data_IF_726371207324
#
_entry.id   IF_726371207324
#
_cell.length_a   1.000
_cell.length_b   1.000
_cell.length_c   1.000
_cell.angle_alpha   90.00
_cell.angle_beta   90.00
_cell.angle_gamma   90.00
#
_symmetry.space_group_name_H-M   'P 1'
#
loop_
_entity.id
_entity.type
_entity.pdbx_description
1 polymer ?
#
# COMPACT_ATOMS: atom_id res chain seq x y z
N UNK A 1 -41.22 45.00 -7.41
CA UNK A 1 -41.24 46.49 -7.75
C UNK A 1 -39.74 47.36 -6.63
N UNK A 2 -39.15 47.57 -7.36
CA UNK A 2 -38.00 49.09 -6.22
C UNK A 2 -37.17 48.41 -5.25
N UNK A 3 -35.73 48.12 -5.95
CA UNK A 3 -34.84 48.68 -5.83
C UNK A 3 -33.91 49.01 -4.30
N UNK A 4 -32.66 48.46 -3.97
CA UNK A 4 -31.61 49.63 -3.94
C UNK A 4 -31.54 50.14 -2.42
N UNK A 5 -29.96 50.40 -2.50
CA UNK A 5 -29.07 51.26 -2.60
C UNK A 5 -27.89 50.53 -1.57
N UNK A 6 -26.67 50.84 -1.99
CA UNK A 6 -25.34 50.59 -1.41
C UNK A 6 -25.21 51.51 -0.44
N UNK A 7 -24.02 51.47 0.79
CA UNK A 7 -23.40 52.69 1.44
C UNK A 7 -21.70 52.26 1.56
N UNK A 8 -21.21 53.03 0.60
CA UNK A 8 -19.44 52.92 0.90
C UNK A 8 -19.19 53.84 2.53
N UNK A 9 -18.04 53.47 3.27
CA UNK A 9 -17.38 54.16 3.69
C UNK A 9 -16.02 53.43 3.89
N UNK A 10 -14.80 54.80 3.83
CA UNK A 10 -13.69 53.88 3.37
C UNK A 10 -12.58 54.38 4.80
N UNK A 11 -11.50 54.05 4.48
CA UNK A 11 -10.34 54.70 5.20
C UNK A 11 -10.02 53.87 6.69
N UNK A 12 -8.76 52.96 7.11
CA UNK A 12 -7.10 53.39 6.56
C UNK A 12 -5.69 52.19 7.16
N UNK A 13 -5.56 51.52 5.98
CA UNK A 13 -4.02 51.96 6.19
C UNK A 13 -3.25 51.33 7.68
N UNK A 14 -2.35 50.50 7.25
CA UNK A 14 -1.17 49.80 8.05
C UNK A 14 -0.22 49.02 7.20
N UNK A 15 0.68 49.16 7.31
CA UNK A 15 1.90 48.87 6.37
C UNK A 15 2.42 47.77 6.32
N UNK A 16 2.65 46.62 4.82
CA UNK A 16 4.05 46.47 4.89
C UNK A 16 4.46 45.49 5.89
N UNK A 17 4.95 44.11 5.27
CA UNK A 17 6.48 43.73 4.93
C UNK A 17 6.52 42.78 3.63
N UNK A 18 7.10 43.04 3.10
CA UNK A 18 7.20 42.32 1.37
C UNK A 18 8.80 41.64 1.47
N UNK A 19 8.73 39.75 1.17
CA UNK A 19 9.61 39.81 1.00
C UNK A 19 9.35 38.95 -0.66
N UNK A 20 10.09 38.21 -1.49
CA UNK A 20 9.78 38.83 -3.20
C UNK A 20 9.63 36.55 -2.98
N UNK A 21 8.67 36.67 -4.01
CA UNK A 21 8.29 35.45 -5.28
C UNK A 21 8.95 35.92 -6.27
N UNK A 22 9.95 34.85 -6.50
CA UNK A 22 10.74 34.47 -7.46
C UNK A 22 9.91 33.78 -8.35
N UNK A 23 8.92 35.17 -9.72
CA UNK A 23 8.19 34.09 -10.69
C UNK A 23 9.45 34.54 -11.49
N UNK A 24 10.11 33.52 -12.26
CA UNK A 24 10.81 33.39 -13.62
C UNK A 24 9.71 34.28 -14.60
N UNK A 25 10.41 35.32 -15.39
CA UNK A 25 10.00 35.70 -16.35
C UNK A 25 9.81 34.70 -17.57
N UNK A 26 8.63 35.10 -18.56
CA UNK A 26 8.87 34.50 -19.94
C UNK A 26 9.86 35.26 -20.83
N UNK A 27 10.37 34.53 -21.35
CA UNK A 27 11.05 34.79 -23.08
C UNK A 27 10.92 34.21 -24.04
N UNK A 28 10.52 34.94 -25.44
CA UNK A 28 9.76 35.38 -26.70
C UNK A 28 10.23 34.14 -26.88
N UNK A 29 10.16 33.84 -28.01
CA UNK A 29 10.76 32.86 -29.45
C UNK A 29 10.40 33.44 -30.41
N UNK A 30 10.78 33.49 -32.21
CA UNK A 30 11.94 32.56 -32.37
C UNK A 30 13.28 33.38 -33.20
N UNK A 31 14.30 32.74 -32.63
CA UNK A 31 15.90 33.01 -33.66
C UNK A 31 15.68 31.39 -34.58
N UNK A 32 16.29 31.58 -36.40
CA UNK A 32 16.28 30.16 -36.89
C UNK A 32 17.23 29.48 -36.53
N UNK A 33 16.51 27.74 -36.07
CA UNK A 33 17.54 26.89 -35.77
C UNK A 33 18.22 26.47 -37.32
N UNK A 34 19.55 27.06 -37.70
CA UNK A 34 20.14 26.05 -38.40
C UNK A 34 20.25 24.29 -37.74
N UNK A 35 19.77 23.27 -39.10
CA UNK A 35 19.95 22.42 -38.46
C UNK A 35 21.19 21.98 -38.37
N UNK A 36 21.59 21.84 -36.81
CA UNK A 36 22.72 20.84 -36.02
C UNK A 36 22.52 19.30 -36.03
N UNK A 37 23.66 19.06 -37.63
CA UNK A 37 23.67 17.63 -37.15
C UNK A 37 24.07 17.28 -36.09
N UNK A 38 23.43 16.25 -34.99
CA UNK A 38 22.57 15.88 -33.85
C UNK A 38 24.88 15.15 -33.99
N UNK A 39 25.41 15.64 -33.07
CA UNK A 39 26.99 15.24 -32.46
C UNK A 39 26.27 13.53 -31.88
N UNK A 40 26.46 12.44 -32.28
CA UNK A 40 26.17 11.38 -31.60
C UNK A 40 26.96 11.65 -30.16
N UNK A 41 26.72 12.20 -29.09
CA UNK A 41 27.49 12.33 -28.10
C UNK A 41 27.76 11.11 -27.36
N UNK A 42 29.06 9.98 -27.37
CA UNK A 42 29.92 9.23 -26.93
C UNK A 42 29.32 8.93 -25.51
N UNK A 43 28.98 10.00 -24.62
CA UNK A 43 28.51 9.92 -23.38
C UNK A 43 27.70 9.06 -23.10
N UNK A 44 27.55 8.34 -22.00
CA UNK A 44 25.99 7.22 -21.45
C UNK A 44 25.28 8.37 -20.84
N UNK A 45 23.93 8.05 -20.90
CA UNK A 45 22.52 9.54 -20.28
C UNK A 45 22.00 8.61 -19.36
N UNK A 46 21.99 9.27 -18.51
CA UNK A 46 21.19 8.24 -16.95
C UNK A 46 19.85 8.96 -16.80
N UNK A 47 18.75 9.01 -16.54
CA UNK A 47 17.45 8.97 -16.31
C UNK A 47 16.77 8.26 -14.71
N UNK A 48 16.63 8.66 -14.00
CA UNK A 48 15.99 8.59 -12.84
C UNK A 48 15.04 9.21 -12.35
N UNK A 49 14.36 8.02 -12.10
CA UNK A 49 12.64 7.97 -11.72
C UNK A 49 12.90 7.38 -10.20
N UNK A 50 11.56 8.02 -9.12
CA UNK A 50 11.72 7.58 -7.93
C UNK A 50 9.86 7.49 -7.45
N UNK A 51 9.67 6.63 -7.27
CA UNK A 51 8.17 6.68 -6.32
C UNK A 51 7.16 6.62 -7.35
N UNK A 52 6.20 6.43 -6.83
CA UNK A 52 4.74 6.48 -7.92
C UNK A 52 4.52 8.22 -7.76
N UNK A 53 4.87 8.79 -8.78
CA UNK A 53 5.00 10.36 -8.56
C UNK A 53 5.77 10.85 -7.87
N UNK A 54 6.66 10.43 -7.18
CA UNK A 54 7.96 10.48 -6.34
C UNK A 54 6.95 10.19 -4.93
N UNK A 55 6.11 9.37 -4.97
CA UNK A 55 5.85 8.96 -3.30
C UNK A 55 6.33 7.35 -3.46
N UNK A 56 6.73 6.96 -2.26
CA UNK A 56 6.97 5.84 -1.53
C UNK A 56 6.39 5.45 -0.34
N UNK A 57 5.60 4.58 -1.20
CA UNK A 57 4.49 3.48 -0.24
C UNK A 57 5.12 2.52 0.84
N UNK A 58 5.13 2.39 1.81
CA UNK A 58 5.98 1.84 2.98
C UNK A 58 5.37 -0.06 2.35
N UNK A 59 4.05 -0.06 2.15
CA UNK A 59 3.92 -1.78 1.44
C UNK A 59 4.26 -2.13 0.52
N UNK A 60 4.60 -1.87 -0.68
CA UNK A 60 5.37 -1.49 -2.27
C UNK A 60 6.89 -1.65 -2.11
N UNK A 61 7.11 -0.52 -0.71
CA UNK A 61 9.17 -0.62 -0.74
C UNK A 61 9.51 -1.63 -0.15
N UNK A 62 8.41 -2.15 0.69
CA UNK A 62 8.79 -3.53 1.69
C UNK A 62 8.78 -5.22 0.42
N UNK A 63 7.67 -4.91 -0.27
CA UNK A 63 7.78 -5.86 -1.19
C UNK A 63 8.84 -6.54 -2.28
N UNK A 64 9.01 -4.87 -2.85
CA UNK A 64 10.54 -4.39 -3.82
C UNK A 64 11.74 -5.26 -3.36
N UNK A 65 11.69 -4.81 -1.71
CA UNK A 65 12.82 -4.98 -1.36
C UNK A 65 13.02 -6.54 -0.58
N UNK A 66 12.03 -7.29 -0.72
CA UNK A 66 12.59 -8.60 -0.18
C UNK A 66 12.68 -9.18 -1.63
N UNK A 67 12.91 -8.69 -2.53
CA UNK A 67 12.41 -9.74 -4.37
C UNK A 67 14.31 -9.34 -4.51
N UNK A 68 14.65 -10.60 -5.35
CA UNK A 68 16.12 -10.30 -6.07
C UNK A 68 15.94 -9.35 -6.80
N UNK A 69 16.85 -8.54 -7.34
CA UNK A 69 16.87 -7.58 -8.52
C UNK A 69 16.39 -8.02 -9.57
N UNK A 70 16.81 -9.04 -9.93
CA UNK A 70 16.55 -9.33 -11.09
C UNK A 70 15.11 -9.86 -11.45
N UNK A 71 14.41 -10.07 -10.51
CA UNK A 71 12.99 -10.96 -10.67
C UNK A 71 12.41 -9.05 -10.13
N UNK A 72 12.37 -8.39 -9.85
CA UNK A 72 11.52 -6.79 -9.58
C UNK A 72 10.88 -6.52 -10.82
N UNK A 73 10.00 -5.96 -10.48
CA UNK A 73 8.87 -5.30 -11.41
C UNK A 73 8.05 -3.99 -11.14
N UNK A 74 9.08 -3.71 -9.47
CA UNK A 74 8.41 -2.60 -8.56
C UNK A 74 9.78 -2.18 -7.52
N UNK A 75 9.88 -1.08 -7.59
CA UNK A 75 10.75 -0.66 -7.11
C UNK A 75 10.39 0.53 -6.46
N UNK A 76 11.69 1.64 -5.65
CA UNK A 76 11.81 3.18 -5.54
C UNK A 76 12.20 4.01 -6.01
N UNK A 77 13.41 3.34 -6.94
CA UNK A 77 14.05 4.03 -7.96
C UNK A 77 14.01 3.23 -8.73
N UNK A 78 13.78 3.81 -10.34
CA UNK A 78 14.19 3.43 -11.63
C UNK A 78 15.72 3.91 -11.98
N UNK A 79 16.77 3.29 -12.67
CA UNK A 79 17.60 3.98 -13.01
C UNK A 79 17.99 3.61 -14.61
N UNK A 80 17.24 4.81 -15.51
CA UNK A 80 17.86 4.20 -17.25
C UNK A 80 19.24 4.63 -17.77
N UNK A 81 19.56 3.62 -17.82
CA UNK A 81 20.74 3.71 -18.69
C UNK A 81 20.73 3.73 -20.00
N UNK A 82 21.35 4.67 -20.86
CA UNK A 82 21.42 4.48 -22.46
C UNK A 82 23.23 4.88 -23.17
N UNK A 83 23.15 3.60 -23.51
CA UNK A 83 24.49 3.86 -23.94
C UNK A 83 24.59 4.03 -25.52
N UNK A 84 25.09 5.36 -25.65
CA UNK A 84 25.29 5.60 -26.88
C UNK A 84 27.10 4.99 -27.86
N UNK A 85 27.62 4.71 -27.25
CA UNK A 85 28.97 4.40 -27.75
C UNK A 85 28.74 3.03 -28.23
N UNK A 86 29.82 2.00 -28.73
CA UNK A 86 29.89 1.12 -30.09
C UNK A 86 30.41 -0.29 -28.83
N UNK A 87 30.55 -0.16 -27.63
CA UNK A 87 31.09 -1.15 -27.14
C UNK A 87 30.30 -1.29 -25.63
N UNK A 88 30.06 -2.18 -24.89
CA UNK A 88 29.25 -2.51 -23.92
C UNK A 88 29.83 -1.78 -22.77
N UNK A 89 28.94 -1.33 -22.10
CA UNK A 89 29.28 -0.32 -20.77
C UNK A 89 28.61 -1.19 -19.73
N UNK A 90 29.76 -1.11 -18.41
CA UNK A 90 29.27 -1.45 -17.36
C UNK A 90 29.70 -0.67 -16.05
N UNK A 91 28.73 -0.27 -14.98
CA UNK A 91 28.65 0.70 -14.14
C UNK A 91 28.55 -0.32 -13.08
N UNK A 92 28.93 0.48 -12.06
CA UNK A 92 28.60 -0.03 -10.58
C UNK A 92 27.51 1.43 -9.95
N UNK A 93 26.43 1.29 -10.13
CA UNK A 93 25.06 1.45 -9.36
C UNK A 93 24.68 1.84 -7.99
N UNK A 94 24.73 2.20 -7.28
CA UNK A 94 24.15 2.31 -5.78
C UNK A 94 23.27 3.33 -5.39
N UNK A 95 21.72 3.27 -4.83
CA UNK A 95 20.96 4.11 -4.33
C UNK A 95 20.81 3.89 -2.90
N UNK A 96 20.32 5.04 -2.30
CA UNK A 96 20.15 4.54 -0.62
C UNK A 96 19.25 5.99 -1.02
N UNK A 97 18.20 5.87 0.35
CA UNK A 97 17.29 7.28 0.90
C UNK A 97 17.74 7.66 2.05
N UNK A 98 18.72 8.64 2.62
CA UNK A 98 19.71 8.76 3.53
C UNK A 98 18.49 8.64 4.88
N UNK A 99 18.85 7.88 5.89
CA UNK A 99 17.82 8.50 7.39
C UNK A 99 16.53 7.04 7.09
N UNK A 100 16.30 6.64 5.67
CA UNK A 100 15.45 5.60 5.60
C UNK A 100 15.87 4.21 4.78
N UNK A 101 16.52 4.23 4.38
CA UNK A 101 17.45 2.79 3.88
C UNK A 101 18.50 2.71 4.06
N UNK A 102 19.00 1.51 4.27
CA UNK A 102 20.22 1.00 3.29
C UNK A 102 20.62 1.35 2.26
N UNK A 103 22.06 1.14 1.59
CA UNK A 103 22.42 1.46 0.76
C UNK A 103 22.50 0.09 -0.36
N UNK A 104 21.45 0.01 -1.54
CA UNK A 104 21.76 -1.35 -2.53
C UNK A 104 22.84 -0.77 -3.60
N UNK A 105 23.61 -1.37 -3.85
CA UNK A 105 24.49 -1.59 -4.93
C UNK A 105 24.33 -2.74 -6.08
N UNK A 106 24.01 -2.46 -7.63
CA UNK A 106 24.03 -3.20 -8.66
C UNK A 106 25.25 -2.96 -9.65
N UNK A 107 25.79 -4.02 -10.06
CA UNK A 107 26.45 -3.63 -11.22
C UNK A 107 25.76 -4.10 -12.75
N UNK A 108 25.77 -2.95 -13.56
CA UNK A 108 24.85 -2.94 -14.39
C UNK A 108 25.51 -2.76 -16.00
N UNK A 109 25.49 -3.62 -16.86
CA UNK A 109 25.63 -3.94 -18.22
C UNK A 109 24.73 -3.30 -19.40
N UNK A 110 25.00 -2.44 -19.86
CA UNK A 110 24.06 -2.38 -21.20
C UNK A 110 24.72 -2.44 -22.44
N UNK A 111 24.05 -3.29 -23.17
CA UNK A 111 25.35 -3.30 -24.61
C UNK A 111 25.42 -1.77 -25.73
N UNK A 112 26.12 -1.98 -26.54
CA UNK A 112 26.69 -0.90 -27.48
C UNK A 112 25.31 -0.32 -28.09
N UNK A 113 24.94 0.50 -28.17
CA UNK A 113 23.45 1.42 -28.57
C UNK A 113 22.12 1.14 -27.97
N UNK A 114 22.37 0.42 -27.15
CA UNK A 114 21.39 -0.20 -25.80
C UNK A 114 20.90 0.67 -25.17
N UNK A 115 19.75 0.71 -24.86
CA UNK A 115 18.79 1.18 -22.99
C UNK A 115 18.22 0.56 -22.11
N UNK A 116 18.78 0.73 -21.15
CA UNK A 116 17.81 -0.70 -20.08
C UNK A 116 17.73 0.19 -18.78
N UNK A 117 16.89 -0.72 -18.29
CA UNK A 117 16.47 0.24 -17.06
C UNK A 117 16.68 -0.80 -16.00
N UNK A 118 17.22 -0.32 -14.91
CA UNK A 118 17.45 -1.03 -13.60
C UNK A 118 16.39 -0.44 -12.52
N UNK A 119 16.03 -1.44 -11.62
CA UNK A 119 15.26 -1.29 -10.32
C UNK A 119 15.91 -1.17 -9.36
N UNK A 120 15.94 -0.75 -8.42
CA UNK A 120 15.89 -0.83 -6.50
C UNK A 120 15.14 -0.27 -5.72
N UNK A 121 15.81 -1.25 -4.47
CA UNK A 121 14.53 -0.98 -3.84
C UNK A 121 15.44 -1.67 -2.51
N UNK A 122 16.27 -0.46 -1.78
CA UNK A 122 16.73 -0.89 -0.73
C UNK A 122 16.38 -1.02 0.09
N UNK A 123 17.16 -1.70 1.12
CA UNK A 123 16.56 -2.75 2.44
C UNK A 123 16.44 -1.19 3.27
N UNK A 124 14.86 -0.73 3.62
CA UNK A 124 14.20 0.36 4.27
C UNK A 124 14.48 -0.02 5.97
N UNK A 125 14.71 1.20 6.40
CA UNK A 125 15.31 1.06 8.09
C UNK A 125 13.75 1.17 8.53
N UNK A 126 13.24 0.63 9.94
CA UNK A 126 12.66 0.40 10.77
C UNK A 126 11.49 1.87 10.61
N UNK A 127 12.28 3.04 10.67
CA UNK A 127 11.57 4.29 10.47
C UNK A 127 10.80 4.32 9.52
N UNK A 128 11.16 3.82 8.65
CA UNK A 128 9.63 3.43 7.47
C UNK A 128 8.42 2.84 7.68
N UNK A 129 8.48 2.42 8.48
CA UNK A 129 7.54 1.79 9.20
C UNK A 129 6.37 2.24 10.63
N UNK A 130 7.41 3.20 10.77
CA UNK A 130 6.95 3.57 12.23
C UNK A 130 6.56 5.15 11.64
N UNK A 131 6.52 5.51 9.97
CA UNK A 131 6.56 6.51 10.04
C UNK A 131 4.58 6.84 9.49
N UNK A 132 3.86 7.90 10.34
CA UNK A 132 2.34 7.84 10.84
C UNK A 132 1.82 9.38 9.38
N UNK A 133 3.06 10.04 9.07
CA UNK A 133 2.69 11.39 8.16
C UNK A 133 3.52 11.14 6.75
N UNK A 134 3.30 12.20 5.95
CA UNK A 134 4.24 12.23 4.62
C UNK A 134 5.49 12.96 5.25
N UNK A 135 6.46 12.44 5.29
CA UNK A 135 8.11 12.76 5.45
C UNK A 135 8.87 13.29 3.90
N UNK A 136 9.02 14.97 3.98
CA UNK A 136 10.04 14.73 2.73
C UNK A 136 11.46 13.89 3.33
N UNK A 137 11.79 13.42 1.58
CA UNK A 137 13.38 12.85 1.88
C UNK A 137 13.96 12.77 0.28
N UNK A 138 15.20 12.37 0.42
CA UNK A 138 15.83 12.50 -1.11
C UNK A 138 16.43 11.13 -1.64
N UNK A 139 15.96 10.46 -2.22
CA UNK A 139 16.90 9.48 -3.09
C UNK A 139 17.99 9.89 -3.84
N UNK A 140 19.50 9.42 -3.42
CA UNK A 140 20.61 9.53 -3.99
C UNK A 140 21.29 7.94 -4.43
N UNK A 141 21.63 8.66 -6.07
CA UNK A 141 21.80 7.90 -7.00
C UNK A 141 23.08 8.36 -7.03
N UNK A 142 24.25 7.47 -7.29
CA UNK A 142 25.96 7.50 -7.60
C UNK A 142 26.23 6.16 -8.57
N UNK A 143 26.76 6.53 -9.73
CA UNK A 143 26.64 5.70 -10.98
C UNK A 143 28.41 5.82 -10.75
N UNK A 144 29.10 4.94 -10.54
CA UNK A 144 30.82 4.77 -10.75
C UNK A 144 30.83 3.87 -12.14
N UNK A 145 32.56 4.03 -12.70
CA UNK A 145 32.41 2.45 -13.49
C UNK A 145 33.23 1.59 -12.49
N UNK A 146 33.63 0.51 -13.10
CA UNK A 146 34.90 -0.23 -12.30
C UNK A 146 35.39 0.21 -11.86
N UNK A 147 36.23 1.28 -12.57
CA UNK A 147 37.40 1.36 -11.82
C UNK A 147 37.40 2.33 -10.17
N UNK A 148 36.13 2.80 -10.30
CA UNK A 148 35.39 3.68 -9.13
C UNK A 148 35.31 4.77 -9.06
N UNK A 149 35.68 5.18 -10.59
CA UNK A 149 36.10 6.62 -11.07
C UNK A 149 33.95 7.18 -11.10
N UNK A 150 33.78 8.20 -10.64
CA UNK A 150 31.94 8.98 -10.51
C UNK A 150 32.30 9.55 -12.01
N UNK A 151 30.97 8.73 -12.37
CA UNK A 151 30.63 8.80 -13.87
C UNK A 151 29.34 10.07 -13.84
N UNK A 152 28.38 9.40 -12.82
CA UNK A 152 27.41 10.53 -12.22
C UNK A 152 26.42 10.62 -10.91
N UNK A 153 26.14 11.60 -10.76
CA UNK A 153 25.53 11.31 -9.22
C UNK A 153 24.61 12.61 -9.13
N UNK A 154 22.90 12.08 -8.52
CA UNK A 154 22.10 12.73 -8.44
C UNK A 154 21.26 12.69 -7.69
N UNK A 155 20.15 13.11 -6.83
CA UNK A 155 19.44 13.24 -5.89
C UNK A 155 18.01 14.06 -6.81
N UNK A 156 17.18 12.70 -6.33
CA UNK A 156 15.78 12.82 -6.28
C UNK A 156 14.76 13.11 -4.95
N UNK A 157 13.99 14.24 -5.44
CA UNK A 157 13.17 14.34 -4.12
C UNK A 157 12.10 12.79 -4.14
N UNK A 158 11.57 12.54 -2.80
CA UNK A 158 10.91 11.87 -2.37
C UNK A 158 10.10 11.81 -1.19
N UNK A 159 8.59 11.71 -1.56
CA UNK A 159 7.72 11.73 -0.27
C UNK A 159 7.59 10.23 0.33
N UNK A 160 8.25 10.06 1.69
CA UNK A 160 7.56 9.04 2.66
C UNK A 160 6.30 8.73 2.93
N UNK A 161 5.80 7.76 2.95
CA UNK A 161 4.22 7.82 2.48
C UNK A 161 3.59 7.44 4.54
N UNK A 162 2.83 7.43 4.86
CA UNK A 162 2.43 6.68 6.27
C UNK A 162 2.61 5.47 5.88
N UNK A 163 2.60 4.29 7.11
CA UNK A 163 2.91 3.26 6.78
C UNK A 163 1.05 2.75 6.43
N UNK A 164 0.07 3.36 6.86
CA UNK A 164 -1.16 3.47 6.63
C UNK A 164 -1.56 2.97 5.38
N UNK A 165 -0.70 4.19 4.74
CA UNK A 165 -1.11 4.64 3.03
C UNK A 165 -1.28 3.22 2.25
N UNK A 166 -2.02 2.92 1.85
CA UNK A 166 -2.78 2.10 0.96
C UNK A 166 -2.78 2.69 -0.33
N UNK A 167 -2.05 2.48 -1.52
CA UNK A 167 -2.56 2.81 -3.29
C UNK A 167 -2.80 2.06 -3.76
N UNK A 168 -4.13 2.02 -3.77
CA UNK A 168 -4.82 0.99 -5.00
C UNK A 168 -4.44 0.87 -6.39
N UNK A 169 -4.41 2.19 -6.64
CA UNK A 169 -4.36 2.48 -7.83
C UNK A 169 -5.40 2.45 -9.04
N UNK A 170 -6.02 2.89 -9.82
CA UNK A 170 -6.74 2.84 -11.02
C UNK A 170 -7.36 1.32 -10.84
N UNK A 171 -8.72 1.28 -10.67
CA UNK A 171 -9.75 0.39 -11.27
C UNK A 171 -8.87 -1.03 -10.00
N UNK A 172 -8.62 -0.94 -8.75
CA UNK A 172 -7.58 -1.61 -7.83
C UNK A 172 -6.68 -2.63 -8.34
N UNK A 173 -5.85 -1.89 -9.25
CA UNK A 173 -4.91 -3.17 -9.63
C UNK A 173 -3.65 -3.63 -9.05
N UNK A 174 -3.64 -2.75 -7.63
CA UNK A 174 -2.92 -2.86 -6.82
C UNK A 174 -3.53 -3.94 -5.38
N UNK A 175 -4.68 -4.05 -5.17
CA UNK A 175 -5.56 -4.52 -4.48
C UNK A 175 -4.53 -5.49 -3.29
N UNK A 176 -4.20 -6.31 -4.06
CA UNK A 176 -3.31 -7.08 -3.53
C UNK A 176 -2.00 -7.14 -2.55
N UNK A 177 -1.55 -6.07 -2.90
CA UNK A 177 -1.07 -5.62 -1.42
C UNK A 177 -1.61 -5.02 0.25
N UNK A 178 -3.16 -5.15 -0.01
CA UNK A 178 -4.00 -4.91 1.23
C UNK A 178 -3.48 -6.26 2.05
N UNK A 179 -2.88 -7.16 1.56
CA UNK A 179 -2.06 -8.34 2.31
C UNK A 179 -1.19 -8.05 3.20
N UNK A 180 -0.54 -7.01 3.49
CA UNK A 180 0.26 -6.31 3.93
C UNK A 180 -0.44 -5.65 5.31
N UNK A 181 -1.39 -5.38 5.35
CA UNK A 181 -1.91 -5.02 6.49
C UNK A 181 -2.64 -6.29 7.52
N UNK A 182 -2.79 -7.19 7.14
CA UNK A 182 -3.36 -8.91 7.80
C UNK A 182 -1.81 -9.02 8.59
N UNK A 183 -2.13 -8.89 9.43
CA UNK A 183 -0.92 -8.92 10.43
C UNK A 183 -1.71 -9.76 11.60
N UNK A 184 -1.54 -11.92 11.44
CA UNK A 184 -1.51 -13.26 11.94
C UNK A 184 -0.83 -12.93 13.71
N UNK A 185 0.28 -12.66 13.31
CA UNK A 185 0.80 -12.79 14.38
C UNK A 185 1.09 -11.53 15.74
N UNK A 186 -0.27 -10.36 15.61
CA UNK A 186 -0.27 -9.46 16.52
C UNK A 186 -0.64 -9.92 17.51
N UNK A 187 -0.21 -10.16 19.10
CA UNK A 187 -0.50 -9.82 20.33
C UNK A 187 -2.15 -9.64 20.38
N UNK A 188 -2.73 -8.12 20.15
CA UNK A 188 -4.28 -8.12 19.76
C UNK A 188 -4.93 -9.07 18.97
N UNK A 189 -4.60 -9.33 17.99
CA UNK A 189 -4.78 -10.73 17.39
C UNK A 189 -5.82 -11.74 18.09
N UNK A 190 -4.53 -12.06 18.62
CA UNK A 190 -4.50 -13.32 19.76
C UNK A 190 -5.38 -13.34 20.87
N UNK A 191 -5.24 -11.67 21.68
CA UNK A 191 -6.43 -11.83 22.01
C UNK A 191 -7.37 -11.95 22.35
N UNK A 192 -8.00 -11.41 20.93
CA UNK A 192 -9.37 -11.30 20.21
C UNK A 192 -9.41 -12.65 20.38
N UNK A 193 -8.56 -13.29 19.21
CA UNK A 193 -8.68 -15.45 19.26
C UNK A 193 -9.17 -16.18 20.91
N UNK A 194 -8.22 -15.92 21.32
CA UNK A 194 -8.79 -16.05 23.37
C UNK A 194 -9.83 -16.02 23.70
N UNK A 195 -10.43 -14.72 23.57
CA UNK A 195 -11.78 -14.31 23.58
C UNK A 195 -12.85 -15.20 22.33
N UNK A 196 -12.79 -15.30 21.90
CA UNK A 196 -13.41 -15.94 20.60
C UNK A 196 -13.41 -17.93 21.55
N UNK A 197 -12.40 -18.01 21.74
CA UNK A 197 -12.34 -19.65 21.87
C UNK A 197 -13.00 -19.70 22.83
N UNK A 198 -13.65 -19.37 24.38
CA UNK A 198 -14.02 -18.93 25.58
C UNK A 198 -15.66 -18.92 25.01
N UNK A 199 -15.97 -18.80 23.69
CA UNK A 199 -17.54 -18.28 23.24
C UNK A 199 -17.67 -19.61 22.39
N UNK A 200 -16.48 -20.71 22.66
CA UNK A 200 -16.90 -22.02 21.53
C UNK A 200 -17.27 -23.14 22.14
N UNK A 201 -17.90 -23.64 21.70
CA UNK A 201 -17.95 -25.26 22.59
C UNK A 201 -16.63 -26.03 22.55
N UNK A 202 -16.45 -26.13 24.21
CA UNK A 202 -15.60 -27.10 23.95
C UNK A 202 -13.95 -26.58 24.28
N UNK A 203 -14.06 -24.77 23.76
CA UNK A 203 -13.14 -23.48 24.37
C UNK A 203 -12.00 -24.08 23.18
N UNK A 204 -12.59 -24.09 22.49
CA UNK A 204 -11.14 -25.07 21.33
C UNK A 204 -11.49 -23.25 19.70
N UNK A 205 -10.46 -23.08 18.94
CA UNK A 205 -10.42 -22.50 17.80
C UNK A 205 -9.26 -23.34 17.02
N UNK A 206 -10.08 -24.35 16.53
CA UNK A 206 -9.10 -25.10 15.76
C UNK A 206 -8.70 -25.24 14.05
N UNK A 207 -9.02 -23.90 13.26
CA UNK A 207 -9.05 -23.53 12.13
C UNK A 207 -10.00 -24.75 11.35
N UNK A 208 -9.05 -24.76 10.31
CA UNK A 208 -9.43 -26.28 9.73
C UNK A 208 -8.94 -27.62 10.37
N UNK A 209 -9.59 -28.38 10.15
CA UNK A 209 -9.86 -29.86 10.63
C UNK A 209 -10.22 -30.89 10.21
N UNK A 210 -9.81 -32.38 10.00
CA UNK A 210 -10.08 -33.54 9.41
C UNK A 210 -11.64 -34.11 10.09
N UNK A 211 -12.88 -32.92 9.45
CA UNK A 211 -14.17 -33.40 9.80
C UNK A 211 -14.61 -34.33 8.54
N UNK A 212 -15.42 -35.40 9.64
CA UNK A 212 -16.26 -36.54 9.06
C UNK A 212 -16.63 -36.58 7.60
N UNK A 213 -17.26 -34.96 7.22
CA UNK A 213 -17.95 -34.87 5.62
C UNK A 213 -17.16 -32.62 5.56
N UNK A 214 -17.15 -32.47 4.50
CA UNK A 214 -17.30 -31.18 4.47
C UNK A 214 -18.33 -30.26 4.89
N UNK A 215 -19.18 -30.80 5.09
CA UNK A 215 -20.73 -30.11 6.26
C UNK A 215 -20.15 -29.66 7.46
N UNK A 216 -19.45 -30.71 8.07
CA UNK A 216 -19.27 -30.43 9.35
C UNK A 216 -17.79 -29.57 9.26
N UNK A 217 -16.87 -29.39 8.83
CA UNK A 217 -16.24 -27.98 8.56
C UNK A 217 -16.89 -26.78 8.23
N UNK A 218 -17.90 -27.31 7.49
CA UNK A 218 -18.77 -25.86 6.70
C UNK A 218 -19.18 -25.07 8.01
N UNK A 219 -19.86 -25.81 8.87
CA UNK A 219 -20.67 -25.74 10.22
C UNK A 219 -19.53 -24.95 11.12
N UNK A 220 -18.49 -25.87 11.00
CA UNK A 220 -17.51 -25.21 12.40
C UNK A 220 -16.80 -24.07 11.83
N UNK A 221 -16.36 -23.93 10.83
CA UNK A 221 -15.47 -22.39 10.23
C UNK A 221 -17.11 -21.56 10.57
N UNK A 222 -17.82 -21.15 10.24
CA UNK A 222 -18.81 -20.57 10.41
C UNK A 222 -19.26 -20.19 12.03
N UNK A 223 -19.01 -21.45 13.45
CA UNK A 223 -18.65 -21.14 14.60
C UNK A 223 -17.66 -20.60 14.97
N UNK A 224 -17.05 -21.01 14.51
CA UNK A 224 -15.29 -20.06 14.71
C UNK A 224 -15.67 -18.53 13.79
N UNK A 225 -16.40 -18.43 12.75
CA UNK A 225 -16.72 -17.07 12.50
C UNK A 225 -17.59 -16.33 13.47
N UNK A 226 -18.48 -16.67 14.07
CA UNK A 226 -18.93 -15.95 15.11
C UNK A 226 -18.31 -15.80 16.33
N UNK A 227 -17.74 -16.71 16.44
CA UNK A 227 -16.78 -16.62 18.58
C UNK A 227 -15.86 -15.16 17.73
N UNK A 228 -15.46 -15.41 16.66
CA UNK A 228 -14.19 -13.93 16.67
C UNK A 228 -15.95 -12.82 16.52
N UNK A 229 -16.41 -12.34 15.60
CA UNK A 229 -17.14 -11.96 15.42
C UNK A 229 -17.87 -11.41 16.72
N UNK A 230 -18.47 -12.10 17.55
CA UNK A 230 -18.64 -11.77 18.98
C UNK A 230 -18.09 -11.38 20.21
N UNK A 231 -16.46 -11.74 19.78
CA UNK A 231 -15.33 -11.47 20.76
C UNK A 231 -15.06 -10.05 20.59
N UNK A 232 -15.09 -9.71 19.13
CA UNK A 232 -14.83 -8.02 18.39
C UNK A 232 -15.87 -7.10 19.03
N UNK A 233 -17.42 -7.59 19.36
CA UNK A 233 -18.36 -6.63 20.00
C UNK A 233 -18.81 -6.82 21.42
N UNK A 234 -17.93 -7.79 22.36
CA UNK A 234 -17.55 -7.70 23.46
C UNK A 234 -16.59 -6.80 24.19
N UNK A 235 -15.46 -6.68 22.80
CA UNK A 235 -14.45 -5.43 23.14
C UNK A 235 -14.90 -4.29 22.50
N UNK A 236 -16.28 -4.22 22.41
CA UNK A 236 -16.38 -2.68 21.71
C UNK A 236 -16.28 -2.50 20.41
N UNK A 237 -15.75 -2.94 19.50
CA UNK A 237 -15.51 -2.71 18.24
C UNK A 237 -16.72 -1.88 17.31
N UNK A 238 -16.64 -0.74 17.06
CA UNK A 238 -17.84 0.10 16.46
C UNK A 238 -16.83 0.63 15.31
N UNK A 239 -18.01 1.27 14.12
CA UNK A 239 -17.62 1.65 13.31
C UNK A 239 -17.36 3.15 13.31
N UNK A 240 -16.14 3.61 13.05
CA UNK A 240 -15.96 4.99 12.75
C UNK A 240 -14.56 4.50 11.05
N UNK A 241 -15.37 5.99 10.30
CA UNK A 241 -14.63 6.06 9.21
C UNK A 241 -13.51 7.24 9.21
N UNK A 242 -12.33 6.45 9.42
CA UNK A 242 -10.99 7.00 9.51
C UNK A 242 -10.16 7.06 8.09
N UNK A 243 -10.87 7.17 6.84
CA UNK A 243 -9.93 6.85 5.42
C UNK A 243 -9.42 8.09 5.19
N UNK A 244 -8.94 8.95 5.87
CA UNK A 244 -8.33 10.20 5.32
C UNK A 244 -7.14 10.13 5.05
N UNK A 245 -6.97 10.15 4.02
CA UNK A 245 -5.30 10.12 3.46
C UNK A 245 -4.72 11.72 2.74
N UNK A 246 -3.89 11.79 2.84
CA UNK A 246 -3.00 13.12 2.43
C UNK A 246 -2.08 13.03 1.10
N UNK A 247 -1.75 14.03 0.67
CA UNK A 247 -0.49 14.07 -1.21
C UNK A 247 -0.96 13.56 -2.17
N UNK A 248 -0.61 12.97 -2.78
CA UNK A 248 -1.02 12.98 -4.15
C UNK A 248 -1.69 11.58 -4.11
N UNK A 249 -2.62 11.22 -5.37
CA UNK A 249 -3.10 10.14 -5.97
C UNK A 249 -3.93 9.95 -4.26
N UNK A 250 -4.90 11.11 -3.76
CA UNK A 250 -6.21 10.82 -3.21
C UNK A 250 -7.29 9.53 -3.28
N UNK A 251 -7.81 10.29 -4.99
CA UNK A 251 -8.66 9.20 -5.70
C UNK A 251 -8.17 7.79 -5.61
N UNK A 252 -7.20 7.39 -5.74
CA UNK A 252 -6.82 5.93 -5.62
C UNK A 252 -5.71 5.60 -4.49
N UNK A 253 -6.49 6.25 -3.52
CA UNK A 253 -5.10 5.66 -1.72
C UNK A 253 -6.30 5.59 -0.92
N UNK A 254 -6.46 5.14 0.19
CA UNK A 254 -7.01 5.04 1.54
C UNK A 254 -5.95 5.06 2.41
N UNK A 255 -6.29 5.64 3.80
CA UNK A 255 -5.69 5.32 5.19
C UNK A 255 -6.29 4.29 5.34
N UNK A 256 -5.51 2.85 5.79
CA UNK A 256 -6.10 1.88 6.38
C UNK A 256 -5.24 1.53 7.90
N UNK A 257 -5.83 0.99 8.98
CA UNK A 257 -5.39 1.03 10.04
C UNK A 257 -5.26 -0.34 10.29
N UNK A 258 -4.13 -0.90 10.88
CA UNK A 258 -3.59 -2.22 11.32
C UNK A 258 -4.99 -2.67 12.27
N UNK A 259 -4.66 -4.18 12.47
CA UNK A 259 -5.81 -4.74 13.33
C UNK A 259 -5.26 -4.41 14.75
N UNK A 260 -3.75 -4.07 15.26
CA UNK A 260 -3.36 -3.33 15.87
C UNK A 260 -3.96 -2.05 16.72
N UNK A 261 -4.11 -1.17 15.22
CA UNK A 261 -4.97 0.20 16.03
C UNK A 261 -6.12 -0.08 16.55
N UNK A 262 -6.81 -0.87 15.49
CA UNK A 262 -8.34 -0.76 15.13
C UNK A 262 -9.06 -1.76 16.17
N UNK A 263 -8.29 -2.39 16.59
CA UNK A 263 -8.63 -3.00 18.45
C UNK A 263 -8.25 -1.80 19.62
N UNK A 264 -7.15 -1.47 19.52
CA UNK A 264 -6.52 -0.59 20.51
C UNK A 264 -7.45 0.67 20.33
N UNK A 265 -8.08 0.77 19.36
CA UNK A 265 -8.90 2.11 19.30
C UNK A 265 -10.42 1.78 19.21
N UNK A 266 -11.26 0.49 19.67
CA UNK A 266 -12.47 -0.27 19.67
C UNK A 266 -13.16 0.26 18.39
N UNK A 267 -12.51 0.57 17.40
CA UNK A 267 -13.25 1.25 16.08
C UNK A 267 -12.48 1.01 14.61
N UNK A 268 -12.95 0.51 13.73
CA UNK A 268 -12.92 0.50 12.74
C UNK A 268 -13.59 0.99 11.62
N UNK A 269 -13.22 1.11 10.60
CA UNK A 269 -14.25 0.84 9.26
C UNK A 269 -14.65 -0.17 8.13
N UNK A 270 -14.53 0.08 6.72
CA UNK A 270 -15.23 -1.63 6.66
C UNK A 270 -13.80 -2.06 5.95
N UNK A 271 -13.17 -1.41 5.91
CA UNK A 271 -11.19 -2.08 5.54
C UNK A 271 -10.55 -2.34 6.52
N UNK A 272 -10.43 -1.57 7.54
CA UNK A 272 -10.21 -2.06 8.54
C UNK A 272 -10.54 -3.38 9.05
N UNK A 273 -12.03 -3.36 9.37
CA UNK A 273 -12.37 -4.20 10.17
C UNK A 273 -11.95 -5.99 9.19
N UNK A 274 -11.68 -5.76 8.10
CA UNK A 274 -11.68 -6.49 6.61
C UNK A 274 -10.44 -7.11 7.00
N UNK A 275 -9.36 -6.43 7.04
CA UNK A 275 -7.67 -7.03 7.25
C UNK A 275 -7.59 -7.18 8.83
N UNK A 276 -8.78 -6.83 9.94
CA UNK A 276 -8.61 -7.98 11.37
C UNK A 276 -9.13 -8.90 11.13
N UNK A 277 -10.68 -9.10 10.54
CA UNK A 277 -10.57 -10.59 10.42
C UNK A 277 -10.16 -11.32 9.70
N UNK A 278 -9.76 -10.81 8.58
CA UNK A 278 -8.76 -11.57 7.65
C UNK A 278 -7.34 -12.17 8.92
N UNK A 279 -6.93 -11.21 9.60
CA UNK A 279 -5.96 -11.63 10.26
C UNK A 279 -5.98 -12.67 11.25
N UNK A 280 -7.25 -12.80 12.42
CA UNK A 280 -7.69 -13.40 13.19
C UNK A 280 -7.88 -15.24 12.08
N UNK A 281 -8.69 -15.06 10.88
CA UNK A 281 -8.66 -16.70 10.18
C UNK A 281 -7.04 -16.99 9.78
N UNK A 282 -6.34 -15.79 9.23
CA UNK A 282 -5.11 -16.59 9.25
C UNK A 282 -4.17 -17.08 9.89
N UNK A 283 -4.07 -16.51 11.12
CA UNK A 283 -3.71 -17.27 12.62
C UNK A 283 -4.09 -18.52 12.90
N UNK A 284 -5.41 -18.40 12.33
CA UNK A 284 -5.90 -20.04 13.15
C UNK A 284 -5.72 -21.53 11.33
N UNK A 285 -4.83 -20.56 10.66
CA UNK A 285 -4.46 -21.48 9.50
C UNK A 285 -5.81 -21.36 8.45
N UNK A 286 -6.77 -21.41 8.77
CA UNK A 286 -7.04 -20.55 7.71
C UNK A 286 -7.22 -20.24 6.14
N UNK A 287 -8.16 -19.77 5.08
CA UNK A 287 -7.85 -19.07 4.07
C UNK A 287 -9.07 -18.01 3.88
N UNK A 288 -8.32 -17.10 4.86
CA UNK A 288 -9.08 -15.68 4.52
C UNK A 288 -9.28 -14.99 3.02
N UNK A 289 -10.27 -14.51 2.65
CA UNK A 289 -10.25 -13.48 1.55
C UNK A 289 -10.67 -11.52 1.93
N UNK A 290 -10.17 -10.75 1.59
CA UNK A 290 -10.54 -9.45 1.55
C UNK A 290 -11.65 -9.27 0.06
N UNK A 291 -12.71 -8.84 0.15
CA UNK A 291 -13.37 -8.62 -1.04
C UNK A 291 -13.43 -6.83 -1.12
N UNK A 292 -13.56 -6.21 -1.88
CA UNK A 292 -13.65 -5.08 -2.19
C UNK A 292 -14.58 -4.81 -3.45
N UNK A 293 -15.47 -3.94 -2.94
CA UNK A 293 -16.31 -3.49 -3.58
C UNK A 293 -16.82 -2.08 -4.25
N UNK A 294 -17.11 -0.97 -4.99
CA UNK A 294 -16.81 0.20 -5.12
C UNK A 294 -17.92 0.90 -3.64
N UNK A 295 -17.03 1.90 -2.76
CA UNK A 295 -17.47 1.93 -1.65
C UNK A 295 -17.58 0.67 -0.37
N UNK A 296 -17.57 -0.14 -0.39
CA UNK A 296 -17.00 -1.25 0.83
C UNK A 296 -16.42 -2.47 0.42
N UNK A 297 -15.96 -2.65 2.04
CA UNK A 297 -15.30 -3.81 1.79
C UNK A 297 -16.01 -4.99 2.71
N UNK A 298 -15.85 -6.43 2.52
CA UNK A 298 -15.94 -7.47 3.58
C UNK A 298 -15.00 -8.18 3.59
N UNK A 299 -14.75 -9.32 4.56
CA UNK A 299 -14.44 -10.43 5.10
C UNK A 299 -14.68 -11.34 4.33
N UNK A 300 -14.29 -12.63 4.35
CA UNK A 300 -14.74 -13.79 3.94
C UNK A 300 -13.36 -14.82 4.18
N UNK A 301 -13.82 -15.93 4.14
CA UNK A 301 -12.98 -17.16 4.54
C UNK A 301 -13.81 -18.85 3.73
N UNK A 302 -13.05 -19.10 3.14
CA UNK A 302 -13.33 -20.49 2.26
C UNK A 302 -13.39 -21.51 3.90
N UNK A 303 -14.79 -22.46 3.18
CA UNK A 303 -15.59 -22.60 4.71
C UNK A 303 -14.84 -23.72 4.91
N UNK A 304 -14.13 -24.44 4.20
CA UNK A 304 -13.06 -25.93 4.33
C UNK A 304 -11.69 -25.58 3.53
N UNK A 305 -10.54 -25.98 3.61
CA UNK A 305 -9.84 -26.08 3.06
C UNK A 305 -9.60 -26.58 1.27
N UNK A 306 -8.99 -25.46 0.70
CA UNK A 306 -8.78 -25.74 -0.80
C UNK A 306 -10.37 -25.52 -1.58
N UNK A 307 -11.78 -25.13 -0.19
CA UNK A 307 -12.97 -25.14 -0.99
C UNK A 307 -13.49 -24.02 -1.84
N UNK A 308 -13.92 -23.88 -3.06
CA UNK A 308 -14.74 -23.09 -3.72
C UNK A 308 -15.80 -22.31 -2.65
N UNK A 309 -16.00 -22.71 -2.00
CA UNK A 309 -17.51 -21.67 -1.08
C UNK A 309 -16.26 -20.88 -0.01
N UNK A 310 -17.72 -19.81 0.27
CA UNK A 310 -16.79 -18.74 0.80
C UNK A 310 -17.57 -18.61 2.19
N UNK A 311 -17.59 -18.34 3.50
CA UNK A 311 -17.97 -17.56 3.88
C UNK A 311 -18.14 -16.09 4.02
N UNK A 312 -18.87 -15.11 3.56
CA UNK A 312 -18.68 -13.89 3.80
C UNK A 312 -19.37 -13.01 5.37
N UNK A 313 -18.90 -11.99 5.63
CA UNK A 313 -19.33 -11.30 6.84
C UNK A 313 -19.26 -9.86 5.96
N UNK A 314 -19.88 -8.76 6.70
CA UNK A 314 -20.39 -7.39 6.41
C UNK A 314 -19.69 -6.96 7.42
N UNK A 315 -18.47 -7.08 7.77
CA UNK A 315 -17.51 -6.47 8.87
C UNK A 315 -17.66 -4.94 9.46
N UNK A 316 -17.74 -4.34 8.64
CA UNK A 316 -18.67 -2.86 9.27
C UNK A 316 -20.26 -2.80 10.03
N UNK A 317 -20.80 -4.10 9.76
CA UNK A 317 -21.71 -4.13 11.28
C UNK A 317 -21.79 -4.68 12.46
N UNK A 318 -19.97 -5.10 12.75
CA UNK A 318 -19.78 -5.65 13.78
C UNK A 318 -20.76 -5.11 15.04
N UNK A 319 -19.99 -3.92 15.13
CA UNK A 319 -21.02 -3.62 16.54
C UNK A 319 -22.01 -2.88 16.53
N UNK A 320 -23.22 -3.01 15.57
CA UNK A 320 -24.45 -3.15 15.48
C UNK A 320 -25.05 -3.94 15.62
N UNK A 321 -24.51 -5.30 14.45
CA UNK A 321 -25.76 -6.28 14.33
C UNK A 321 -25.61 -7.60 14.70
N UNK A 322 -26.91 -8.65 14.69
CA UNK A 322 -25.72 -9.97 15.25
C UNK A 322 -25.19 -10.76 14.00
N UNK A 323 -24.51 -11.52 14.37
CA UNK A 323 -23.47 -12.15 13.24
C UNK A 323 -23.98 -12.78 12.06
N UNK A 324 -25.38 -13.51 12.23
CA UNK A 324 -26.07 -14.10 10.81
C UNK A 324 -27.10 -12.93 9.98
N UNK A 325 -26.90 -11.68 10.57
CA UNK A 325 -27.64 -10.61 10.02
C UNK A 325 -25.96 -9.83 9.11
N UNK A 326 -25.29 -10.04 9.62
CA UNK A 326 -23.92 -9.53 8.94
C UNK A 326 -23.65 -10.29 7.58
N UNK A 327 -24.09 -11.63 8.05
CA UNK A 327 -23.63 -12.76 6.96
C UNK A 327 -24.44 -12.83 5.39
N UNK A 328 -25.59 -12.40 6.35
CA UNK A 328 -26.91 -12.23 5.21
C UNK A 328 -27.21 -10.89 4.16
N UNK A 329 -26.41 -9.82 5.07
CA UNK A 329 -26.52 -8.44 4.54
C UNK A 329 -25.58 -8.68 3.50
N UNK A 330 -23.79 -9.34 3.45
CA UNK A 330 -22.92 -9.41 2.43
C UNK A 330 -23.05 -9.99 1.16
N UNK A 331 -23.97 -11.73 1.76
CA UNK A 331 -24.65 -11.77 0.77
C UNK A 331 -25.74 -11.46 -0.42
N UNK A 332 -26.60 -10.45 0.21
CA UNK A 332 -27.34 -9.58 -0.56
C UNK A 332 -26.79 -8.62 -1.29
N UNK A 333 -25.66 -7.81 -0.48
CA UNK A 333 -24.90 -7.19 -1.21
C UNK A 333 -24.10 -7.64 -2.52
N UNK A 334 -23.03 -8.86 -2.25
CA UNK A 334 -22.66 -9.35 -3.57
C UNK A 334 -23.62 -9.71 -4.38
N UNK A 335 -24.71 -10.37 -4.00
CA UNK A 335 -25.48 -10.48 -5.26
C UNK A 335 -25.85 -9.92 -5.94
N UNK A 336 -25.90 -8.57 -5.94
CA UNK A 336 -26.41 -7.31 -6.73
C UNK A 336 -25.42 -6.51 -7.25
N UNK A 337 -23.88 -6.97 -7.07
CA UNK A 337 -23.01 -6.94 -8.02
C UNK A 337 -22.65 -7.59 -8.89
N UNK A 338 -22.34 -7.12 -10.30
CA UNK A 338 -21.61 -7.76 -11.41
C UNK A 338 -20.28 -8.19 -11.24
N UNK A 339 -19.54 -9.60 -11.85
CA UNK A 339 -18.61 -9.77 -11.34
C UNK A 339 -17.24 -8.69 -11.58
N UNK A 340 -17.08 -8.00 -12.50
CA UNK A 340 -16.19 -6.80 -12.55
C UNK A 340 -16.41 -5.74 -11.99
N UNK A 341 -17.29 -5.97 -10.64
CA UNK A 341 -17.35 -4.71 -9.93
C UNK A 341 -16.81 -5.19 -8.34
N UNK A 342 -16.33 -6.86 -8.64
CA UNK A 342 -15.76 -7.29 -7.56
C UNK A 342 -14.43 -7.92 -7.48
N UNK A 343 -13.27 -7.11 -6.48
CA UNK A 343 -12.26 -7.88 -6.34
C UNK A 343 -12.41 -8.17 -5.28
N UNK A 344 -12.04 -9.78 -5.45
CA UNK A 344 -11.05 -10.87 -4.68
C UNK A 344 -9.65 -11.02 -4.08
N UNK A 345 -9.24 -10.65 -3.12
CA UNK A 345 -8.05 -11.08 -2.54
C UNK A 345 -7.73 -12.22 -2.06
N UNK A 346 -7.44 -13.47 -2.50
CA UNK A 346 -6.62 -14.36 -1.60
C UNK A 346 -5.72 -13.93 -1.08
N UNK A 347 -6.15 -13.88 0.45
CA UNK A 347 -4.25 -14.14 1.57
C UNK A 347 -3.71 -14.93 1.15
N UNK A 348 -3.90 -16.13 1.06
CA UNK A 348 -3.00 -17.33 0.88
C UNK A 348 -2.25 -16.92 -0.61
N UNK A 349 -2.64 -16.70 -1.55
CA UNK A 349 -2.34 -16.10 -2.74
C UNK A 349 -1.51 -15.04 -2.71
N UNK A 350 -1.57 -14.08 -1.96
CA UNK A 350 -0.84 -12.76 -1.87
C UNK A 350 0.26 -13.38 -1.05
N UNK A 351 0.68 -14.25 -0.19
CA UNK A 351 1.77 -14.44 0.97
C UNK A 351 2.60 -15.52 -0.40
N UNK A 352 1.78 -16.32 -1.06
CA UNK A 352 2.41 -16.96 -2.40
C UNK A 352 3.50 -16.27 -3.76
N UNK A 353 2.78 -14.83 -3.66
CA UNK A 353 3.07 -13.92 -4.07
C UNK A 353 4.24 -12.76 -3.45
N UNK A 354 4.50 -13.70 -1.94
CA UNK A 354 5.86 -12.54 -1.76
C UNK A 354 5.29 -10.94 -0.88
N UNK A 355 3.66 -11.07 -0.71
CA UNK A 355 3.32 -9.82 0.15
C UNK A 355 3.12 -10.34 1.46
N UNK A 356 4.02 -10.03 2.14
CA UNK A 356 4.06 -10.52 3.79
C UNK A 356 3.79 -9.11 4.01
N UNK A 357 3.00 -9.80 5.49
CA UNK A 357 2.68 -8.07 6.37
C UNK A 357 4.33 -7.04 6.67
N UNK A 358 3.58 -5.94 6.91
CA UNK A 358 4.93 -4.60 7.19
C UNK A 358 5.13 -5.27 8.43
N UNK A 359 6.49 -4.70 8.31
CA UNK A 359 7.64 -5.00 9.76
C UNK A 359 6.62 -4.26 10.75
N UNK A 360 6.04 -4.83 12.10
CA UNK A 360 5.77 -4.07 13.25
C UNK A 360 6.89 -4.09 14.23
N UNK A 361 7.35 -2.95 14.17
CA UNK A 361 8.41 -2.93 15.27
C UNK A 361 7.09 -3.03 17.39
N UNK A 362 7.71 -3.43 17.97
CA UNK A 362 7.17 -3.58 19.16
C UNK A 362 5.96 -2.53 19.59
#
# INVERSE_FOLDING_TARGET
MKAGAKSLCAIALACVVSMPVFAGEDFDKPESTRTLHAQRSTQPTFRIEAGIDGDVFPAFANYASLQAPAQRKWGVVSVTVSNSSDTEQRYRVSVRVPGWSDQEMQVVGVAAGAQKTFIFAPSFLPRLFQNREIAAATARVNITDLAGNAVYQSTVPVRMRAVEDMYWGKGFKNAQFIASWVTPHDIRVQNVLSTAKELMPGRRLPGYEDWKDAAGQERETRLQARAIYNALQKEKLSYVKSSLTFGANTDVSERIRTPRESITASSANCIDAAVLFASAFENLGMEPIIVLVPGHAYAGVKVAENSNKYLYIDVALTGRMLFDNAVSSADRGLARLQPAQITRIGITDARRAGIYPMPQLP
#
